data_IF_819851987123
#
_entry.id   IF_819851987123
#
_cell.length_a   1.000
_cell.length_b   1.000
_cell.length_c   1.000
_cell.angle_alpha   90.00
_cell.angle_beta   90.00
_cell.angle_gamma   90.00
#
_symmetry.space_group_name_H-M   'P 1'
#
loop_
_entity.id
_entity.type
_entity.pdbx_description
1 polymer ?
#
# COMPACT_ATOMS: atom_id res chain seq x y z
N UNK A 1 -24.63 -0.28 6.09
CA UNK A 1 -24.38 0.13 4.41
C UNK A 1 -23.73 0.21 4.43
N UNK A 2 -23.52 1.62 5.08
CA UNK A 2 -21.79 2.51 4.03
C UNK A 2 -20.24 1.52 4.08
N UNK A 3 -19.93 0.38 5.32
CA UNK A 3 -18.88 -0.38 5.45
C UNK A 3 -18.82 -1.18 4.40
N UNK A 4 -19.87 -2.03 3.71
CA UNK A 4 -19.76 -2.83 2.13
C UNK A 4 -19.32 -2.17 1.21
N UNK A 5 -20.20 -0.98 1.63
CA UNK A 5 -19.93 0.08 -0.28
C UNK A 5 -18.48 0.46 -0.15
N UNK A 6 -17.72 0.77 1.23
CA UNK A 6 -16.54 1.26 0.91
C UNK A 6 -15.76 0.21 0.39
N UNK A 7 -15.80 -0.80 1.17
CA UNK A 7 -14.84 -2.46 0.74
C UNK A 7 -14.89 -2.55 -0.79
N UNK A 8 -16.68 -2.63 -1.28
CA UNK A 8 -16.59 -3.11 -2.98
C UNK A 8 -15.80 -1.69 -3.60
N UNK A 9 -15.88 -0.64 -3.00
CA UNK A 9 -15.40 0.49 -3.85
C UNK A 9 -13.41 0.41 -3.76
N UNK A 10 -12.85 -0.27 -2.37
CA UNK A 10 -11.73 -0.65 -2.34
C UNK A 10 -11.57 -1.76 -3.64
N UNK A 11 -12.11 -2.67 -3.37
CA UNK A 11 -12.03 -3.68 -4.70
C UNK A 11 -12.32 -3.40 -6.06
N UNK A 12 -12.95 -2.33 -6.33
CA UNK A 12 -12.75 -1.27 -7.99
C UNK A 12 -11.47 -1.00 -8.01
N UNK A 13 -10.82 -0.13 -6.82
CA UNK A 13 -9.96 0.71 -6.90
C UNK A 13 -8.28 -0.45 -7.00
N UNK A 14 -8.49 -1.27 -6.35
CA UNK A 14 -7.02 -2.72 -6.50
C UNK A 14 -7.30 -2.87 -7.56
N UNK A 15 -8.47 -3.39 -8.42
CA UNK A 15 -8.59 -3.93 -10.07
C UNK A 15 -7.94 -2.74 -10.80
N UNK A 16 -8.77 -1.34 -10.45
CA UNK A 16 -8.06 -0.16 -11.35
C UNK A 16 -6.00 -0.22 -10.54
N UNK A 17 -5.65 -0.26 -10.17
CA UNK A 17 -4.41 -0.46 -9.92
C UNK A 17 -3.77 -2.04 -10.39
N UNK A 18 -4.58 -2.83 -10.38
CA UNK A 18 -3.66 -4.06 -11.11
C UNK A 18 -3.53 -3.74 -12.51
N UNK A 19 -4.56 -3.05 -13.24
CA UNK A 19 -4.72 -2.44 -14.61
C UNK A 19 -3.55 -1.60 -14.88
N UNK A 20 -3.92 -0.58 -13.72
CA UNK A 20 -2.60 0.41 -13.84
C UNK A 20 -0.78 -0.16 -14.00
N UNK A 21 -0.10 -1.05 -13.33
CA UNK A 21 0.96 -2.23 -13.15
C UNK A 21 0.78 -3.02 -14.48
N UNK A 22 -0.39 -3.59 -14.95
CA UNK A 22 -0.30 -4.48 -16.42
C UNK A 22 0.29 -2.93 -17.67
N UNK A 23 -0.65 -2.06 -17.40
CA UNK A 23 -0.43 -0.92 -18.10
C UNK A 23 1.48 -0.19 -18.52
N UNK A 24 1.85 -0.49 -17.13
CA UNK A 24 3.34 -0.05 -16.79
C UNK A 24 4.51 -1.23 -17.19
N UNK A 25 3.75 -2.45 -17.43
CA UNK A 25 4.37 -3.63 -18.17
C UNK A 25 4.84 -3.69 -19.31
N UNK A 26 3.77 -3.46 -20.06
CA UNK A 26 3.34 -3.44 -21.79
C UNK A 26 3.98 -1.53 -22.07
N UNK A 27 4.13 -0.38 -21.58
CA UNK A 27 4.39 0.77 -21.79
C UNK A 27 5.46 1.49 -20.95
N UNK A 28 5.90 0.67 -20.09
CA UNK A 28 7.01 1.58 -19.32
C UNK A 28 6.65 2.95 -18.65
N UNK A 29 5.79 3.08 -18.60
CA UNK A 29 4.81 4.22 -18.17
C UNK A 29 5.26 5.07 -17.18
N UNK A 30 5.81 4.09 -15.68
CA UNK A 30 5.86 3.67 -14.53
C UNK A 30 6.90 4.59 -14.01
N UNK A 31 6.81 4.93 -12.71
CA UNK A 31 7.82 5.85 -12.18
C UNK A 31 7.69 7.44 -11.62
N UNK A 32 8.42 7.95 -12.01
CA UNK A 32 8.05 10.05 -11.25
C UNK A 32 6.93 10.25 -11.37
N UNK A 33 7.03 10.44 -12.51
CA UNK A 33 5.56 11.05 -13.49
C UNK A 33 4.40 10.41 -13.10
N UNK A 34 4.41 9.01 -12.69
CA UNK A 34 3.00 8.43 -12.42
C UNK A 34 2.70 8.94 -11.12
N UNK A 35 3.89 8.68 -10.45
CA UNK A 35 3.94 9.09 -8.44
C UNK A 35 2.98 10.22 -8.36
N UNK A 36 3.70 11.33 -9.43
CA UNK A 36 3.31 12.79 -8.86
C UNK A 36 2.36 13.38 -9.51
N UNK A 37 1.56 11.97 -10.58
CA UNK A 37 0.12 12.59 -11.01
C UNK A 37 -0.52 11.81 -10.25
N UNK A 38 -0.43 10.53 -9.73
CA UNK A 38 -1.03 10.23 -8.47
C UNK A 38 -1.34 10.77 -7.22
N UNK A 39 -0.15 11.57 -6.67
CA UNK A 39 -0.24 12.49 -5.80
C UNK A 39 -1.26 13.47 -5.99
N UNK A 40 -0.94 14.32 -7.62
CA UNK A 40 -1.55 15.29 -7.92
C UNK A 40 -3.63 14.88 -7.69
N UNK A 41 -3.45 13.49 -8.45
CA UNK A 41 -5.28 13.18 -8.26
C UNK A 41 -5.42 12.77 -6.94
N UNK A 42 -4.81 12.65 -6.14
CA UNK A 42 -5.39 12.09 -4.29
C UNK A 42 -5.37 14.16 -3.97
N UNK A 43 -4.87 14.89 -4.42
CA UNK A 43 -4.99 16.11 -3.50
C UNK A 43 -6.49 16.50 -4.58
N UNK A 44 -6.47 16.46 -5.25
CA UNK A 44 -7.84 16.66 -6.45
C UNK A 44 -8.96 16.29 -5.97
N UNK A 45 -8.96 14.69 -5.58
CA UNK A 45 -9.84 14.23 -4.69
C UNK A 45 -10.61 14.88 -3.91
N UNK A 46 -9.60 15.14 -2.51
CA UNK A 46 -9.75 15.85 -0.99
C UNK A 46 -9.93 16.74 -1.52
N UNK A 47 -9.85 17.76 -2.33
CA UNK A 47 -10.29 18.99 -2.87
C UNK A 47 -11.36 19.29 -3.19
N UNK A 48 -12.34 17.93 -3.86
CA UNK A 48 -13.70 18.07 -4.64
C UNK A 48 -14.81 17.69 -3.34
N UNK A 49 -15.81 18.35 -3.77
CA UNK A 49 -16.62 18.15 -2.57
C UNK A 49 -17.81 17.15 -2.60
N UNK A 50 -18.66 16.36 -1.56
CA UNK A 50 -18.83 15.05 -1.55
C UNK A 50 -19.98 15.10 -2.42
N UNK A 51 -20.96 15.85 -2.72
CA UNK A 51 -21.86 15.81 -3.84
C UNK A 51 -21.40 15.94 -5.51
N UNK A 52 -20.07 16.08 -5.65
CA UNK A 52 -19.68 15.64 -6.81
C UNK A 52 -19.25 14.18 -6.93
N UNK A 53 -19.97 13.53 -7.07
CA UNK A 53 -19.22 12.27 -6.54
C UNK A 53 -18.97 11.10 -7.54
N UNK A 54 -19.18 11.02 -8.93
CA UNK A 54 -18.93 10.79 -10.08
C UNK A 54 -17.62 11.07 -10.47
N UNK A 55 -16.97 12.38 -10.18
CA UNK A 55 -15.38 12.96 -9.83
C UNK A 55 -14.41 12.27 -9.07
N UNK A 56 -15.37 12.50 -8.73
CA UNK A 56 -14.60 11.81 -6.72
C UNK A 56 -14.38 10.30 -7.28
N UNK A 57 -15.51 9.32 -7.41
CA UNK A 57 -15.24 8.08 -8.10
C UNK A 57 -14.47 7.81 -9.17
N UNK A 58 -14.09 8.96 -10.31
CA UNK A 58 -13.25 9.03 -11.43
C UNK A 58 -12.20 9.14 -11.07
N UNK A 59 -11.81 10.29 -9.90
CA UNK A 59 -10.21 10.84 -9.06
C UNK A 59 -9.89 9.11 -8.41
N UNK A 60 -10.87 8.87 -7.94
CA UNK A 60 -10.14 7.44 -7.05
C UNK A 60 -9.85 6.63 -8.00
N UNK A 61 -10.27 6.30 -9.37
CA UNK A 61 -10.11 5.32 -10.54
C UNK A 61 -8.36 5.43 -11.17
N UNK A 62 -8.79 7.28 -11.16
CA UNK A 62 -7.38 7.49 -11.97
C UNK A 62 -6.15 7.17 -10.65
N UNK A 63 -6.67 7.71 -9.60
CA UNK A 63 -5.33 7.75 -8.76
C UNK A 63 -4.81 5.89 -8.37
N UNK A 64 -5.80 5.14 -7.94
CA UNK A 64 -5.74 3.81 -8.05
C UNK A 64 -4.77 3.24 -9.48
N UNK A 65 -5.43 3.42 -10.72
CA UNK A 65 -4.20 2.77 -11.96
C UNK A 65 -2.96 3.92 -11.93
N UNK A 66 -2.73 4.76 -11.87
CA UNK A 66 -1.39 5.73 -11.26
C UNK A 66 -0.71 5.41 -10.44
N UNK A 67 -1.28 4.82 -9.10
CA UNK A 67 -0.74 4.13 -8.10
C UNK A 67 0.04 2.83 -8.81
N UNK A 68 -1.08 2.45 -9.56
CA UNK A 68 -0.51 0.91 -9.61
C UNK A 68 0.50 0.94 -10.90
N UNK A 69 0.59 1.82 -11.93
CA UNK A 69 1.36 2.13 -12.56
C UNK A 69 3.02 2.94 -11.78
N UNK A 70 3.09 3.41 -10.87
CA UNK A 70 4.16 3.75 -10.27
C UNK A 70 4.95 2.47 -9.42
N UNK A 71 3.88 1.49 -8.83
CA UNK A 71 4.73 0.13 -8.27
C UNK A 71 5.02 -0.85 -9.71
N UNK A 72 4.56 -0.27 -10.61
CA UNK A 72 5.13 -1.44 -11.67
C UNK A 72 6.78 -1.52 -12.01
N UNK A 73 7.80 -0.55 -11.70
CA UNK A 73 8.90 -0.55 -11.92
C UNK A 73 9.60 -1.75 -10.83
N UNK A 74 8.77 -1.80 -9.51
CA UNK A 74 9.12 -2.41 -8.28
C UNK A 74 8.61 -4.20 -8.53
N UNK A 75 7.77 -3.91 -9.49
CA UNK A 75 6.97 -5.34 -9.85
C UNK A 75 8.25 -5.89 -11.17
N UNK A 76 8.74 -5.24 -11.81
CA UNK A 76 9.76 -5.78 -13.25
C UNK A 76 10.75 -6.33 -12.18
N UNK A 77 11.75 -5.90 -11.49
CA UNK A 77 12.55 -6.49 -10.35
C UNK A 77 11.63 -7.74 -9.91
N UNK A 78 10.91 -7.58 -9.31
CA UNK A 78 9.87 -9.01 -9.18
C UNK A 78 9.87 -10.18 -9.98
N UNK A 79 10.17 -9.88 -11.43
CA UNK A 79 9.86 -10.54 -12.30
C UNK A 79 11.15 -11.43 -12.75
N UNK A 80 11.96 -9.87 -12.87
CA UNK A 80 13.43 -10.54 -13.40
C UNK A 80 13.89 -11.45 -12.06
N UNK A 81 13.71 -11.26 -10.76
CA UNK A 81 14.11 -12.37 -9.54
C UNK A 81 13.69 -13.94 -9.62
N UNK A 82 12.34 -14.00 -10.08
CA UNK A 82 11.88 -15.40 -10.00
C UNK A 82 11.17 -15.52 -11.45
N UNK A 83 11.98 -15.60 -12.62
CA UNK A 83 11.33 -15.61 -14.25
C UNK A 83 10.42 -17.30 -14.52
N UNK A 84 9.54 -17.52 -13.54
CA UNK A 84 8.95 -18.28 -13.72
C UNK A 84 7.58 -17.97 -15.02
N UNK A 85 8.17 -18.38 -16.31
CA UNK A 85 7.50 -18.12 -17.85
C UNK A 85 6.63 -17.21 -17.99
N UNK A 86 6.53 -16.43 -18.78
CA UNK A 86 6.68 -15.10 -19.73
C UNK A 86 4.43 -14.89 -19.08
N UNK A 87 4.02 -15.90 -18.57
CA UNK A 87 2.17 -15.68 -19.00
C UNK A 87 1.93 -16.31 -17.42
N UNK A 88 2.64 -16.40 -16.08
CA UNK A 88 2.52 -16.59 -15.10
C UNK A 88 2.86 -15.34 -14.05
N UNK A 89 1.99 -14.58 -13.29
CA UNK A 89 2.63 -13.87 -12.19
C UNK A 89 4.02 -14.17 -11.21
N UNK A 90 4.73 -13.93 -11.37
CA UNK A 90 5.78 -14.48 -10.70
C UNK A 90 5.49 -15.26 -9.18
N UNK A 91 5.95 -15.69 -8.75
CA UNK A 91 5.42 -16.23 -7.18
C UNK A 91 5.82 -15.51 -5.87
N UNK A 92 6.44 -14.96 -6.28
CA UNK A 92 6.67 -13.44 -5.31
C UNK A 92 5.90 -12.20 -5.20
N UNK A 93 5.31 -12.47 -6.26
CA UNK A 93 4.50 -11.35 -6.48
C UNK A 93 2.81 -11.73 -5.99
N UNK A 94 2.42 -12.64 -6.68
CA UNK A 94 1.53 -13.95 -6.12
C UNK A 94 1.33 -13.64 -4.89
N UNK A 95 2.74 -14.45 -3.84
CA UNK A 95 2.49 -14.56 -2.54
C UNK A 95 2.60 -13.00 -1.73
N UNK A 96 3.20 -11.92 -1.89
CA UNK A 96 3.54 -10.68 -1.03
C UNK A 96 1.92 -10.39 -1.49
N UNK A 97 0.92 -10.28 -2.60
CA UNK A 97 -0.43 -9.81 -2.56
C UNK A 97 -0.89 -10.67 -1.65
N UNK A 98 -1.13 -11.83 -1.30
CA UNK A 98 -1.97 -12.95 -0.89
C UNK A 98 -1.65 -12.20 1.09
N UNK A 99 -0.22 -12.84 0.81
CA UNK A 99 0.08 -11.94 2.35
C UNK A 99 -0.34 -10.53 2.81
N UNK A 100 -0.25 -9.96 1.71
CA UNK A 100 -0.96 -8.42 1.81
C UNK A 100 -2.55 -8.30 2.58
N UNK A 101 -2.99 -9.40 1.59
CA UNK A 101 -4.76 -9.20 1.62
C UNK A 101 -5.13 -10.01 2.87
N UNK A 102 -4.75 -11.22 3.19
CA UNK A 102 -4.75 -11.53 4.39
C UNK A 102 -4.58 -10.95 5.68
N UNK A 103 -3.19 -10.46 5.69
CA UNK A 103 -2.89 -9.50 6.74
C UNK A 103 -4.08 -8.41 6.65
N UNK A 104 -4.04 -7.64 6.01
CA UNK A 104 -5.19 -6.25 5.59
C UNK A 104 -6.19 -6.67 5.93
N UNK A 105 -7.04 -7.77 5.56
CA UNK A 105 -8.54 -8.87 5.94
C UNK A 105 -8.45 -9.06 7.70
N UNK A 106 -7.36 -9.67 7.86
CA UNK A 106 -7.06 -9.70 9.64
C UNK A 106 -7.64 -8.58 10.79
N UNK A 107 -6.48 -7.73 9.99
CA UNK A 107 -6.37 -6.41 10.56
C UNK A 107 -7.72 -5.66 10.89
N UNK A 108 -8.24 -5.69 9.26
CA UNK A 108 -10.02 -5.05 9.52
C UNK A 108 -10.90 -5.07 9.72
N UNK A 109 -10.69 -7.12 9.95
CA UNK A 109 -11.92 -7.57 10.46
C UNK A 109 -11.95 -7.59 12.50
N UNK A 110 -10.81 -7.81 12.89
CA UNK A 110 -10.58 -7.41 14.09
C UNK A 110 -11.03 -6.49 14.66
N UNK A 111 -10.36 -4.92 13.74
CA UNK A 111 -10.74 -3.03 14.15
C UNK A 111 -12.41 -3.36 14.21
N UNK A 112 -12.95 -4.20 13.02
CA UNK A 112 -14.61 -4.04 13.39
C UNK A 112 -15.03 -4.75 14.09
N UNK A 113 -14.07 -5.45 14.90
CA UNK A 113 -15.10 -6.23 16.21
C UNK A 113 -14.43 -5.51 17.36
N UNK A 114 -13.51 -4.56 17.76
CA UNK A 114 -12.90 -4.36 18.71
C UNK A 114 -13.84 -3.38 19.59
N UNK A 115 -13.28 -2.88 20.62
CA UNK A 115 -13.91 -1.50 21.14
C UNK A 115 -13.50 -0.58 20.99
N UNK A 116 -14.46 0.98 21.01
CA UNK A 116 -14.07 1.80 20.81
C UNK A 116 -12.81 3.16 21.48
N UNK A 117 -12.74 2.36 22.42
CA UNK A 117 -12.07 3.65 23.45
C UNK A 117 -10.54 4.01 23.29
N UNK A 118 -9.98 3.44 22.47
CA UNK A 118 -8.70 3.96 22.63
C UNK A 118 -7.54 4.67 21.22
N UNK A 119 -8.32 5.08 20.15
CA UNK A 119 -7.61 5.11 19.01
C UNK A 119 -6.34 6.41 18.19
N UNK A 120 -7.11 7.66 19.42
CA UNK A 120 -6.43 8.75 19.47
C UNK A 120 -4.73 8.56 20.08
N UNK A 121 -4.79 7.80 20.96
CA UNK A 121 -3.49 7.16 21.14
C UNK A 121 -2.67 6.61 20.32
N UNK A 122 -3.47 5.60 20.08
CA UNK A 122 -2.80 4.79 18.87
C UNK A 122 -2.49 5.61 17.58
N UNK A 123 -3.27 6.34 16.86
CA UNK A 123 -3.11 7.42 15.76
C UNK A 123 -1.77 8.55 16.36
N UNK A 124 -1.57 8.71 17.08
CA UNK A 124 -0.90 9.20 17.82
C UNK A 124 0.78 8.56 17.73
N UNK A 125 0.89 7.63 18.44
CA UNK A 125 1.75 6.47 18.77
C UNK A 125 2.35 6.45 17.40
N UNK A 126 1.42 5.60 16.05
CA UNK A 126 1.43 5.54 14.91
C UNK A 126 2.08 6.96 13.91
N UNK A 127 1.42 8.53 13.91
CA UNK A 127 2.25 8.97 13.77
C UNK A 127 3.67 9.41 14.12
N UNK A 128 3.84 8.85 15.23
CA UNK A 128 5.39 9.00 15.95
C UNK A 128 6.33 7.81 15.37
N UNK A 129 5.68 6.55 15.19
CA UNK A 129 6.79 6.21 13.93
C UNK A 129 6.83 6.03 12.88
N UNK A 130 6.06 6.77 11.89
CA UNK A 130 6.14 7.29 10.87
C UNK A 130 7.02 8.72 10.54
N UNK A 131 6.84 9.61 11.54
CA UNK A 131 7.64 10.56 11.96
C UNK A 131 9.36 10.45 11.99
N UNK A 132 9.49 8.78 12.83
CA UNK A 132 10.69 8.30 12.80
C UNK A 132 11.50 7.97 11.38
N UNK A 133 10.43 7.02 11.20
CA UNK A 133 10.76 6.61 9.69
C UNK A 133 11.31 7.24 8.44
N UNK A 134 10.44 8.57 8.60
CA UNK A 134 10.62 9.53 7.76
C UNK A 134 11.98 10.33 8.10
N UNK A 135 12.30 10.70 9.27
CA UNK A 135 13.65 10.84 10.08
C UNK A 135 15.30 10.11 9.25
N UNK A 136 14.77 8.76 9.25
CA UNK A 136 15.65 7.69 9.96
C UNK A 136 15.86 7.46 7.55
N UNK A 137 14.94 7.76 6.84
CA UNK A 137 14.80 7.85 5.55
C UNK A 137 16.07 8.51 5.20
N UNK A 138 15.41 9.78 5.56
CA UNK A 138 16.57 11.26 5.13
C UNK A 138 18.11 11.30 5.85
N UNK A 139 18.06 10.80 7.32
CA UNK A 139 19.60 10.32 7.41
C UNK A 139 20.06 9.69 6.62
N UNK A 140 19.60 8.47 6.67
CA UNK A 140 20.27 7.47 5.41
C UNK A 140 20.56 7.94 3.78
N UNK A 141 19.35 9.08 3.52
CA UNK A 141 20.23 9.59 2.16
C UNK A 141 20.71 10.34 2.62
N UNK A 142 21.53 11.19 3.74
CA UNK A 142 22.31 11.78 3.58
C UNK A 142 24.01 11.40 4.13
N UNK A 143 23.63 10.45 5.13
CA UNK A 143 24.86 9.80 6.01
C UNK A 143 25.45 8.72 5.28
N UNK A 144 24.79 8.05 4.37
CA UNK A 144 24.52 6.51 3.90
C UNK A 144 23.96 5.74 5.21
N UNK A 145 22.81 4.46 4.02
CA UNK A 145 22.51 3.94 5.30
C UNK A 145 22.76 2.74 5.08
N UNK A 146 22.79 1.85 6.46
CA UNK A 146 23.83 0.35 6.71
C UNK A 146 22.46 -0.61 6.74
N UNK A 147 22.84 -1.94 5.70
CA UNK A 147 21.67 -2.63 5.66
C UNK A 147 21.07 -3.20 6.91
N UNK A 148 21.89 -2.91 8.26
CA UNK A 148 20.87 -3.16 9.45
C UNK A 148 19.68 -2.30 9.91
N UNK A 149 19.92 -0.98 9.48
CA UNK A 149 18.98 0.63 9.28
C UNK A 149 17.57 0.29 8.61
N UNK A 150 18.51 -0.01 7.28
CA UNK A 150 17.14 -0.61 6.12
C UNK A 150 16.36 -2.13 6.23
N UNK A 151 16.78 -2.76 7.38
CA UNK A 151 16.06 -3.85 7.64
C UNK A 151 15.17 -3.72 8.95
N UNK A 152 15.61 -2.29 9.50
CA UNK A 152 14.55 -1.98 10.77
C UNK A 152 14.01 -0.77 10.08
N UNK A 153 14.21 -0.12 9.07
CA UNK A 153 12.97 0.77 8.52
C UNK A 153 11.54 -0.27 7.49
N UNK A 154 12.37 -1.26 6.94
CA UNK A 154 11.26 -1.80 6.40
C UNK A 154 10.56 -2.75 7.34
N UNK A 155 11.07 -3.64 8.23
CA UNK A 155 9.74 -4.31 9.45
C UNK A 155 8.99 -3.59 9.61
N UNK A 156 10.07 -2.20 10.77
CA UNK A 156 9.58 -1.01 11.81
C UNK A 156 8.54 -0.67 10.76
N UNK A 157 8.88 0.33 9.96
CA UNK A 157 7.48 0.24 8.81
C UNK A 157 6.41 -0.46 8.52
N UNK A 158 6.84 -1.86 8.08
CA UNK A 158 5.25 -2.48 7.94
C UNK A 158 4.35 -3.00 9.40
N UNK A 159 5.29 -3.01 10.47
CA UNK A 159 4.50 -2.74 11.63
C UNK A 159 3.44 -1.61 11.85
N UNK A 160 4.32 0.06 11.39
CA UNK A 160 3.52 0.95 11.36
C UNK A 160 2.42 0.99 10.73
N UNK A 161 2.49 0.54 9.36
CA UNK A 161 1.62 0.22 8.59
C UNK A 161 0.38 0.10 8.16
N UNK A 162 0.47 -1.95 8.92
CA UNK A 162 -0.09 -2.40 9.60
C UNK A 162 -0.89 -2.11 10.86
N UNK A 163 -0.45 -1.46 11.51
CA UNK A 163 -1.14 -0.44 12.71
C UNK A 163 -1.96 0.86 11.99
N UNK A 164 -2.20 1.08 10.78
CA UNK A 164 -2.89 2.32 10.29
C UNK A 164 -3.82 2.09 9.54
N UNK A 165 -4.26 0.52 9.17
CA UNK A 165 -4.92 -0.06 8.64
C UNK A 165 -6.21 -0.05 10.17
N UNK A 166 -5.48 -0.59 11.20
CA UNK A 166 -6.54 -0.80 12.51
C UNK A 166 -6.69 0.68 12.94
N UNK A 167 -6.13 1.80 12.76
CA UNK A 167 -6.83 2.80 13.62
C UNK A 167 -7.75 3.34 12.03
N UNK A 168 -6.89 3.61 10.73
CA UNK A 168 -7.91 4.15 9.66
C UNK A 168 -9.61 3.14 9.38
N UNK A 169 -9.52 1.88 9.72
CA UNK A 169 -10.70 1.10 9.75
C UNK A 169 -11.55 1.35 10.80
N UNK A 170 -11.10 1.94 12.03
CA UNK A 170 -11.81 2.42 13.28
C UNK A 170 -12.25 3.92 12.95
N UNK A 171 -11.77 4.13 12.81
CA UNK A 171 -11.50 6.18 12.14
C UNK A 171 -12.67 6.06 11.01
N UNK A 172 -13.33 5.42 10.32
CA UNK A 172 -14.18 5.57 9.17
C UNK A 172 -15.16 4.85 9.68
N UNK A 173 -15.00 3.28 10.74
CA UNK A 173 -16.76 3.44 11.12
C UNK A 173 -16.83 4.59 12.32
N UNK A 174 -16.16 4.95 12.86
CA UNK A 174 -16.51 5.95 13.71
C UNK A 174 -17.38 6.89 13.18
N UNK A 175 -16.86 7.86 12.22
CA UNK A 175 -17.15 8.38 11.18
C UNK A 175 -18.85 8.68 10.68
N UNK A 176 -18.76 7.17 10.19
CA UNK A 176 -19.90 6.32 9.70
C UNK A 176 -20.85 6.62 11.06
N UNK A 177 -20.68 5.95 11.73
CA UNK A 177 -21.58 6.43 13.66
C UNK A 177 -21.96 7.34 13.56
N UNK A 178 -21.23 8.42 13.06
CA UNK A 178 -22.08 10.44 13.36
C UNK A 178 -21.94 10.58 12.07
N UNK A 179 -22.57 9.94 11.05
CA UNK A 179 -23.55 10.32 9.87
C UNK A 179 -22.62 10.52 9.08
N UNK A 180 -21.08 11.00 9.11
CA UNK A 180 -20.02 10.68 7.55
C UNK A 180 -20.22 9.41 6.82
N UNK A 181 -20.84 9.02 5.82
CA UNK A 181 -20.85 8.10 4.90
C UNK A 181 -20.03 8.66 3.55
N UNK A 182 -19.05 9.02 4.05
CA UNK A 182 -17.80 9.16 2.59
C UNK A 182 -17.17 8.48 2.35
N UNK A 183 -17.86 7.25 1.39
CA UNK A 183 -17.17 5.77 0.94
C UNK A 183 -16.35 6.08 0.12
N UNK A 184 -16.12 7.15 -0.93
CA UNK A 184 -14.95 7.82 -1.69
C UNK A 184 -13.89 7.74 -1.30
N UNK A 185 -13.79 8.64 0.10
CA UNK A 185 -12.24 9.26 0.82
C UNK A 185 -12.52 7.79 1.64
N UNK A 186 -13.55 7.06 2.15
CA UNK A 186 -12.70 5.82 3.16
C UNK A 186 -12.24 5.04 2.49
N UNK A 187 -12.75 4.73 1.30
CA UNK A 187 -11.68 3.60 0.26
C UNK A 187 -10.82 4.03 -0.08
N UNK A 188 -10.21 5.68 -0.23
CA UNK A 188 -9.07 5.77 -0.72
C UNK A 188 -8.18 5.97 0.61
N UNK A 189 -8.64 6.01 1.40
CA UNK A 189 -7.76 5.69 2.42
C UNK A 189 -7.17 3.96 2.70
N UNK A 190 -7.98 3.53 3.10
CA UNK A 190 -8.15 2.17 2.89
C UNK A 190 -7.25 1.46 1.89
N UNK A 191 -7.73 1.67 0.21
CA UNK A 191 -6.51 1.69 -0.79
C UNK A 191 -5.28 2.55 -0.42
N UNK A 192 -5.04 3.41 0.15
CA UNK A 192 -3.42 3.50 0.44
C UNK A 192 -2.83 2.79 1.39
N UNK A 193 -3.41 2.42 2.45
CA UNK A 193 -2.97 1.50 3.51
C UNK A 193 -2.48 0.53 2.84
N UNK A 194 -3.94 -0.09 1.68
CA UNK A 194 -3.32 -1.80 1.11
C UNK A 194 -1.89 -1.64 0.42
N UNK A 195 -2.01 -0.19 -0.21
CA UNK A 195 -0.98 -0.09 -1.12
C UNK A 195 0.62 -0.51 -0.71
N UNK A 196 0.86 0.14 0.80
CA UNK A 196 2.14 0.80 1.44
C UNK A 196 2.17 -0.43 2.20
N UNK A 197 1.13 -1.42 2.71
CA UNK A 197 2.01 -2.60 3.10
C UNK A 197 1.82 -3.15 1.94
N UNK A 198 1.51 -3.79 0.95
CA UNK A 198 1.82 -4.30 -0.38
C UNK A 198 3.29 -4.06 -0.45
N UNK A 199 3.52 -3.13 -1.06
CA UNK A 199 4.94 -2.33 -1.52
C UNK A 199 5.92 -2.98 -0.48
N UNK A 200 5.97 -3.12 1.07
CA UNK A 200 6.72 -3.43 1.92
C UNK A 200 6.93 -4.89 2.00
N UNK A 201 5.98 -5.54 2.01
CA UNK A 201 5.68 -6.75 1.81
C UNK A 201 6.71 -7.60 0.73
N UNK A 202 6.52 -6.85 -1.01
CA UNK A 202 7.01 -6.99 -1.81
C UNK A 202 8.29 -6.72 -2.03
N UNK A 203 8.97 -5.73 -1.38
CA UNK A 203 10.38 -5.72 -1.00
C UNK A 203 11.41 -6.61 -0.05
N UNK A 204 10.27 -7.00 0.90
CA UNK A 204 10.90 -7.71 1.86
C UNK A 204 10.98 -9.87 1.35
N UNK A 205 10.03 -9.84 0.49
CA UNK A 205 9.95 -11.30 -0.43
C UNK A 205 11.25 -11.16 -1.54
N UNK A 206 11.68 -9.78 -1.88
CA UNK A 206 12.37 -9.65 -3.04
C UNK A 206 13.56 -9.79 -2.38
N UNK A 207 14.32 -9.01 -1.36
CA UNK A 207 15.17 -9.48 -0.64
C UNK A 207 16.29 -10.67 -0.24
N UNK A 208 14.65 -11.05 0.46
CA UNK A 208 14.85 -12.83 1.09
C UNK A 208 15.33 -13.72 -0.43
N UNK A 209 14.62 -13.44 -1.49
CA UNK A 209 14.73 -14.10 -2.52
C UNK A 209 16.24 -13.75 -2.94
N UNK A 210 17.03 -12.34 -3.10
CA UNK A 210 17.97 -12.44 -3.71
C UNK A 210 19.03 -12.93 -2.91
N UNK A 211 19.42 -13.12 -1.45
CA UNK A 211 19.73 -13.52 -0.05
C UNK A 211 19.94 -14.90 -0.18
N UNK A 212 18.62 -15.90 -1.17
CA UNK A 212 18.82 -16.95 -0.58
C UNK A 212 19.45 -17.17 -2.49
N UNK A 213 19.22 -17.01 -3.52
CA UNK A 213 20.04 -17.26 -4.47
C UNK A 213 21.55 -16.67 -4.17
N UNK A 214 22.21 -15.76 -3.93
CA UNK A 214 23.53 -15.68 -3.54
C UNK A 214 23.94 -16.73 -2.64
N UNK A 215 23.08 -17.39 -1.57
CA UNK A 215 23.74 -18.42 -0.55
C UNK A 215 23.87 -19.65 -1.24
N UNK A 216 22.86 -19.90 -2.79
CA UNK A 216 23.31 -21.00 -3.16
C UNK A 216 24.35 -20.69 -4.30
N UNK A 217 24.27 -19.80 -4.42
CA UNK A 217 25.69 -19.70 -5.95
C UNK A 217 26.91 -20.24 -5.19
N UNK A 218 27.14 -19.30 -4.15
CA UNK A 218 28.30 -19.29 -2.93
C UNK A 218 28.29 -20.43 -2.62
N UNK A 219 27.40 -21.89 -2.97
CA UNK A 219 27.28 -23.49 -2.28
C UNK A 219 27.54 -24.00 -3.71
N UNK A 220 27.70 -23.54 -4.72
CA UNK A 220 27.75 -24.20 -5.73
C UNK A 220 29.58 -24.05 -6.33
N UNK A 221 29.68 -23.24 -5.49
CA UNK A 221 31.30 -22.75 -6.00
C UNK A 221 32.07 -23.16 -4.60
#
# INVERSE_FOLDING_TARGET
>A
MGQIVVYLMLCCALIASAVGAYLHILWNIGGLLTTLGCMGSIVWLLSTPPYEEQKRVTLLMATALLQGASIGPLIDVAIEIDPRQVFIPSFILVSAFVGCAVAFGCFSIAAMLAKRREYLYLGGLLSSGLSILFWLHFASSLFGGSAALFKFELYFGLLVFVGYIVVDTQDIIEKAHFGDLDYVKHALTLFTDFAAVFVRILIIMLKNSEKQQEKKKKRRN
#
